data_IF_137219107870
#
_entry.id   IF_137219107870
#
_cell.length_a   1.000
_cell.length_b   1.000
_cell.length_c   1.000
_cell.angle_alpha   90.00
_cell.angle_beta   90.00
_cell.angle_gamma   90.00
#
_symmetry.space_group_name_H-M   'P 1'
#
loop_
_entity.id
_entity.type
_entity.pdbx_description
1 polymer ?
#
# COMPACT_ATOMS: atom_id res chain seq x y z
N UNK A 1 -6.94 33.06 -54.51
CA UNK A 1 -6.84 31.80 -53.40
C UNK A 1 -7.10 32.37 -51.75
N UNK A 2 -7.98 32.30 -51.70
CA UNK A 2 -9.04 33.31 -50.69
C UNK A 2 -8.51 31.72 -49.31
N UNK A 3 -7.90 32.04 -48.32
CA UNK A 3 -7.79 31.28 -47.46
C UNK A 3 -8.81 31.27 -46.87
N UNK A 4 -9.88 30.14 -46.81
CA UNK A 4 -11.06 29.82 -45.94
C UNK A 4 -10.06 28.89 -44.69
N UNK A 5 -10.90 30.21 -43.23
CA UNK A 5 -11.07 29.86 -42.04
C UNK A 5 -12.04 29.13 -41.85
N UNK A 6 -11.77 27.35 -41.81
CA UNK A 6 -12.07 26.56 -40.98
C UNK A 6 -12.14 26.46 -39.61
N UNK A 7 -12.26 26.73 -38.82
CA UNK A 7 -12.38 26.43 -37.08
C UNK A 7 -12.70 25.52 -37.19
N UNK A 8 -12.61 24.23 -36.95
CA UNK A 8 -12.93 23.13 -36.55
C UNK A 8 -13.21 23.13 -35.03
N UNK A 9 -14.99 22.95 -35.12
CA UNK A 9 -15.25 23.10 -33.79
C UNK A 9 -15.36 21.14 -33.49
N UNK A 10 -14.02 20.92 -32.43
CA UNK A 10 -14.08 19.84 -31.89
C UNK A 10 -15.18 20.18 -30.54
N UNK A 11 -16.30 18.92 -31.22
CA UNK A 11 -17.23 19.00 -30.12
C UNK A 11 -16.92 18.10 -29.00
N UNK A 12 -16.54 18.59 -27.87
CA UNK A 12 -16.56 18.92 -26.53
C UNK A 12 -17.28 17.90 -26.06
N UNK A 13 -17.52 16.34 -26.08
CA UNK A 13 -18.34 15.56 -25.51
C UNK A 13 -18.73 16.36 -24.12
N UNK A 14 -19.77 16.30 -24.29
CA UNK A 14 -20.35 16.29 -23.02
C UNK A 14 -20.76 15.30 -21.84
N UNK A 15 -19.51 14.79 -21.16
CA UNK A 15 -19.90 13.64 -20.18
C UNK A 15 -20.08 14.99 -18.99
N UNK A 16 -21.14 14.84 -19.13
CA UNK A 16 -22.28 15.21 -17.90
C UNK A 16 -20.78 15.55 -16.58
N UNK A 17 -20.63 16.53 -16.37
CA UNK A 17 -20.01 16.79 -14.86
C UNK A 17 -21.24 16.43 -13.41
N UNK A 18 -20.77 15.14 -13.41
CA UNK A 18 -21.22 14.49 -12.09
C UNK A 18 -20.34 15.54 -10.90
N UNK A 19 -20.68 16.20 -10.21
CA UNK A 19 -19.88 16.49 -9.16
C UNK A 19 -19.18 15.77 -8.60
N UNK A 20 -18.00 15.41 -8.65
CA UNK A 20 -17.07 14.50 -7.71
C UNK A 20 -17.25 15.34 -6.21
N UNK A 21 -18.62 14.45 -5.34
CA UNK A 21 -18.82 14.91 -4.37
C UNK A 21 -17.33 14.40 -3.59
N UNK A 22 -16.47 15.70 -3.31
CA UNK A 22 -15.33 15.20 -2.14
C UNK A 22 -15.66 13.96 -0.95
N UNK A 23 -15.09 12.71 -1.22
CA UNK A 23 -15.61 11.53 -0.54
C UNK A 23 -15.45 11.94 0.86
N UNK A 24 -15.38 12.91 1.51
CA UNK A 24 -14.60 13.05 2.93
C UNK A 24 -15.83 12.49 3.45
N UNK A 25 -15.97 11.59 3.78
CA UNK A 25 -16.10 10.59 4.92
C UNK A 25 -15.96 8.87 4.74
N UNK A 26 -14.60 8.39 3.98
CA UNK A 26 -14.17 7.27 4.14
C UNK A 26 -13.71 7.27 5.79
N UNK A 27 -14.43 6.10 6.26
CA UNK A 27 -14.22 5.49 8.05
C UNK A 27 -12.19 5.48 8.28
N UNK A 28 -12.23 6.38 8.38
CA UNK A 28 -10.55 6.37 9.02
C UNK A 28 -9.91 4.97 9.49
N UNK A 29 -9.37 4.39 9.18
CA UNK A 29 -8.61 2.93 9.44
C UNK A 29 -8.08 3.25 11.29
N UNK A 30 -8.40 2.07 11.78
CA UNK A 30 -8.11 1.96 13.27
C UNK A 30 -7.87 0.41 13.87
N UNK A 31 -7.19 0.38 14.70
CA UNK A 31 -6.78 -0.91 15.05
C UNK A 31 -7.48 -1.21 16.48
N UNK A 32 -8.39 -2.17 16.27
CA UNK A 32 -9.54 -2.41 16.60
C UNK A 32 -8.73 -3.24 17.65
N UNK A 33 -9.77 -3.43 19.02
CA UNK A 33 -9.46 -4.35 20.20
C UNK A 33 -9.29 -6.04 19.20
N UNK A 34 -10.09 -6.60 18.48
CA UNK A 34 -10.19 -7.55 18.18
C UNK A 34 -9.12 -7.48 17.40
N UNK A 35 -9.13 -7.20 16.30
CA UNK A 35 -8.03 -6.93 15.26
C UNK A 35 -6.73 -6.99 16.10
N UNK A 36 -5.85 -6.37 17.37
CA UNK A 36 -5.00 -6.68 18.14
C UNK A 36 -4.64 -7.98 18.76
N UNK A 37 -6.01 -8.96 19.27
CA UNK A 37 -6.35 -10.16 19.53
C UNK A 37 -5.87 -10.82 18.59
N UNK A 38 -6.39 -11.02 17.52
CA UNK A 38 -6.03 -12.11 16.49
C UNK A 38 -4.08 -11.99 15.78
N UNK A 39 -3.79 -10.15 15.84
CA UNK A 39 -2.45 -10.19 15.86
C UNK A 39 -1.45 -10.83 17.04
N UNK A 40 -2.02 -11.00 18.48
CA UNK A 40 -1.18 -11.54 19.44
C UNK A 40 -1.24 -12.88 19.21
N UNK A 41 -2.58 -13.54 19.21
CA UNK A 41 -2.39 -14.73 18.82
C UNK A 41 -1.53 -15.80 17.71
N UNK A 42 -1.88 -14.95 16.20
CA UNK A 42 -0.71 -15.01 15.36
C UNK A 42 0.67 -15.10 16.05
N UNK A 43 0.97 -13.89 16.70
CA UNK A 43 2.51 -13.82 16.77
C UNK A 43 2.88 -14.79 18.24
N UNK A 44 2.09 -14.80 18.65
CA UNK A 44 2.19 -16.42 20.21
C UNK A 44 2.56 -17.75 19.32
N UNK A 45 1.49 -17.85 18.57
CA UNK A 45 2.10 -19.03 17.15
C UNK A 45 2.77 -19.39 16.45
N UNK A 46 3.60 -18.18 15.85
CA UNK A 46 4.98 -18.27 15.19
C UNK A 46 5.98 -18.03 15.60
N UNK A 47 6.20 -17.69 17.60
CA UNK A 47 6.78 -17.70 17.91
C UNK A 47 7.18 -18.80 18.71
N UNK A 48 5.93 -19.84 19.04
CA UNK A 48 6.48 -21.32 19.24
C UNK A 48 6.83 -21.96 18.08
N UNK A 49 6.34 -21.64 16.84
CA UNK A 49 6.76 -22.39 15.77
C UNK A 49 7.99 -22.12 15.49
N UNK A 50 9.17 -20.81 15.60
CA UNK A 50 9.63 -20.20 15.68
C UNK A 50 10.35 -19.90 14.11
N UNK A 51 8.91 -18.77 14.12
CA UNK A 51 9.09 -18.26 12.56
C UNK A 51 8.69 -17.03 12.81
N UNK A 52 9.82 -15.48 12.21
CA UNK A 52 9.48 -14.26 12.63
C UNK A 52 8.25 -13.98 11.37
N UNK A 53 7.10 -13.38 11.68
CA UNK A 53 6.12 -13.17 10.83
C UNK A 53 5.49 -13.73 9.59
N UNK A 54 4.91 -14.83 10.16
CA UNK A 54 4.60 -16.00 9.73
C UNK A 54 3.20 -15.79 8.23
N UNK A 55 2.96 -16.68 7.59
CA UNK A 55 2.42 -16.28 6.13
C UNK A 55 0.95 -16.18 6.80
N UNK A 56 0.30 -16.38 7.63
CA UNK A 56 -0.84 -16.35 8.29
C UNK A 56 -1.22 -14.59 9.11
N UNK A 57 0.03 -14.36 9.72
CA UNK A 57 0.07 -12.41 9.78
C UNK A 57 0.34 -11.73 8.77
N UNK A 58 1.23 -12.36 7.41
CA UNK A 58 1.44 -11.50 6.53
C UNK A 58 0.12 -11.67 5.67
N UNK A 59 -0.69 -12.25 5.50
CA UNK A 59 -1.77 -12.12 4.93
C UNK A 59 -2.90 -11.68 5.51
N UNK A 60 -2.97 -11.52 7.15
CA UNK A 60 -3.55 -10.33 7.45
C UNK A 60 -3.33 -8.87 7.53
N UNK A 61 -1.98 -8.84 7.46
CA UNK A 61 -0.92 -7.27 7.18
C UNK A 61 -1.68 -7.23 5.31
N UNK A 62 -1.55 -8.07 4.82
CA UNK A 62 -1.83 -7.31 3.07
C UNK A 62 -3.22 -7.04 3.15
N UNK A 63 -4.32 -7.76 4.04
CA UNK A 63 -5.99 -7.47 3.52
C UNK A 63 -6.21 -6.10 4.68
N UNK A 64 -5.41 -5.59 5.55
CA UNK A 64 -5.56 -4.87 6.14
C UNK A 64 -5.51 -3.07 5.62
N UNK A 65 -4.29 -3.89 4.94
CA UNK A 65 -3.57 -2.67 4.20
C UNK A 65 -4.57 -2.14 2.81
N UNK A 66 -4.72 -3.25 2.81
CA UNK A 66 -5.80 -3.22 0.95
C UNK A 66 -7.22 -2.56 1.55
N UNK A 67 -7.28 -2.17 3.03
CA UNK A 67 -8.98 -1.31 2.99
C UNK A 67 -8.83 0.14 2.53
N UNK A 68 -7.11 0.93 2.86
CA UNK A 68 -6.95 1.89 3.24
C UNK A 68 -6.06 2.32 1.35
N UNK A 69 -5.82 1.27 0.82
CA UNK A 69 -5.37 1.24 -0.07
C UNK A 69 -5.98 2.21 -1.81
N UNK A 70 -5.04 3.03 -2.28
CA UNK A 70 -5.70 3.51 -3.51
C UNK A 70 -6.23 2.06 -4.56
N UNK A 71 -6.69 2.02 -5.55
CA UNK A 71 -7.44 1.23 -6.30
C UNK A 71 -6.48 1.38 -7.79
N UNK A 72 -5.00 1.41 -7.53
CA UNK A 72 -4.14 1.43 -8.34
C UNK A 72 -4.41 0.87 -10.02
N UNK A 73 -4.95 -0.52 -9.27
CA UNK A 73 -5.14 -1.27 -10.90
C UNK A 73 -6.17 -0.41 -11.36
N UNK A 74 -7.43 -0.02 -11.12
CA UNK A 74 -8.49 1.05 -11.80
C UNK A 74 -7.50 2.41 -12.48
N UNK A 75 -6.73 3.23 -11.42
CA UNK A 75 -6.11 4.18 -11.84
C UNK A 75 -5.16 3.56 -13.32
N UNK A 76 -4.29 2.55 -13.19
CA UNK A 76 -3.37 2.31 -14.77
C UNK A 76 -3.87 1.91 -15.37
N UNK A 77 -5.37 0.72 -15.40
CA UNK A 77 -6.47 0.45 -16.58
C UNK A 77 -7.11 1.70 -17.16
N UNK A 78 -7.31 2.64 -16.46
CA UNK A 78 -8.05 3.91 -16.87
C UNK A 78 -6.74 4.85 -17.44
N UNK A 79 -5.56 5.02 -17.20
CA UNK A 79 -4.76 5.44 -17.98
C UNK A 79 -3.95 5.02 -19.20
N UNK A 80 -3.84 3.68 -19.09
CA UNK A 80 -3.58 2.44 -20.59
C UNK A 80 -4.65 2.86 -21.84
N UNK A 81 -6.02 2.94 -21.16
CA UNK A 81 -6.86 2.93 -22.38
C UNK A 81 -7.30 4.24 -22.95
N UNK A 82 -6.22 5.41 -22.40
CA UNK A 82 -6.12 6.85 -22.78
C UNK A 82 -5.14 6.91 -23.50
N UNK A 83 -3.89 6.16 -22.79
CA UNK A 83 -2.63 6.03 -23.76
C UNK A 83 -3.34 6.00 -25.25
N UNK A 84 -3.61 4.47 -25.39
CA UNK A 84 -4.19 3.58 -26.61
C UNK A 84 -5.17 4.47 -27.11
N UNK A 85 -5.81 5.33 -27.29
CA UNK A 85 -6.44 5.90 -27.50
C UNK A 85 -6.69 7.19 -28.91
N UNK A 86 -5.10 7.32 -29.17
CA UNK A 86 -4.55 8.49 -30.10
C UNK A 86 -4.75 9.93 -29.74
N UNK A 87 -5.33 9.98 -28.61
CA UNK A 87 -5.46 11.40 -27.87
C UNK A 87 -4.00 12.03 -27.40
N UNK A 88 -2.71 11.39 -27.73
CA UNK A 88 -1.33 12.47 -27.09
C UNK A 88 -1.32 13.26 -27.51
N UNK A 89 -1.93 13.95 -28.60
CA UNK A 89 -1.58 15.13 -29.55
C UNK A 89 -2.37 16.55 -28.46
N UNK A 90 -3.38 16.02 -27.86
CA UNK A 90 -4.29 16.60 -26.57
C UNK A 90 -3.56 16.93 -25.57
N UNK A 91 -2.21 15.90 -25.05
CA UNK A 91 -1.51 15.91 -23.62
C UNK A 91 -1.03 16.82 -24.14
N UNK A 92 -0.29 16.88 -25.14
CA UNK A 92 0.52 18.03 -25.40
C UNK A 92 0.21 19.26 -25.63
N UNK A 93 -0.84 19.73 -25.89
CA UNK A 93 -1.12 21.40 -25.75
C UNK A 93 -1.81 21.32 -24.24
N UNK A 94 -2.26 20.57 -23.29
CA UNK A 94 -2.29 20.27 -22.25
C UNK A 94 -1.26 20.84 -21.02
N UNK A 95 -0.10 20.36 -21.75
CA UNK A 95 1.40 20.92 -21.17
C UNK A 95 1.73 22.15 -20.86
N UNK A 96 0.94 23.35 -21.84
CA UNK A 96 0.82 24.42 -21.13
C UNK A 96 -0.17 25.17 -20.51
N UNK A 97 -1.23 24.63 -20.17
CA UNK A 97 -2.51 24.84 -19.43
C UNK A 97 -2.47 24.51 -18.20
N UNK A 98 -2.82 23.01 -17.89
CA UNK A 98 -3.16 22.88 -16.73
C UNK A 98 -2.54 21.47 -16.22
N UNK A 99 -1.76 21.17 -14.63
CA UNK A 99 -1.27 19.88 -14.23
C UNK A 99 -2.45 19.06 -13.63
N UNK A 100 -4.20 19.56 -13.38
CA UNK A 100 -5.10 18.76 -12.60
C UNK A 100 -5.40 18.52 -14.20
N UNK A 101 -5.22 18.30 -15.23
CA UNK A 101 -6.16 17.93 -16.20
C UNK A 101 -6.22 16.49 -16.57
N UNK A 102 -5.16 15.45 -16.63
CA UNK A 102 -5.13 14.53 -16.79
C UNK A 102 -6.26 13.41 -15.50
N UNK A 103 -6.13 13.11 -14.90
CA UNK A 103 -7.28 13.25 -13.89
C UNK A 103 -8.80 13.54 -14.26
N UNK A 104 -8.81 14.55 -14.92
CA UNK A 104 -10.17 15.05 -15.06
C UNK A 104 -10.69 14.58 -16.13
N UNK A 105 -9.90 14.60 -17.14
CA UNK A 105 -10.06 13.59 -18.45
C UNK A 105 -10.82 12.20 -18.18
N UNK A 106 -10.28 11.46 -17.05
CA UNK A 106 -10.51 10.12 -16.62
C UNK A 106 -11.42 9.76 -15.51
N UNK A 107 -12.01 10.99 -15.05
CA UNK A 107 -12.58 11.21 -14.17
C UNK A 107 -12.51 10.48 -12.95
N UNK A 108 -11.66 10.94 -12.33
CA UNK A 108 -10.75 10.37 -11.31
C UNK A 108 -10.42 11.06 -10.10
N UNK A 109 -10.99 11.30 -9.10
CA UNK A 109 -10.69 12.17 -8.30
C UNK A 109 -8.76 12.36 -7.68
N UNK A 110 -7.94 12.04 -8.85
CA UNK A 110 -6.98 12.49 -8.53
C UNK A 110 -6.16 13.51 -9.52
N UNK A 111 -4.85 14.23 -9.10
CA UNK A 111 -3.79 14.63 -9.92
C UNK A 111 -2.60 14.23 -10.50
N UNK A 112 -2.36 14.40 -12.31
CA UNK A 112 -1.29 13.68 -12.54
C UNK A 112 -0.59 14.68 -13.24
N UNK A 113 1.11 14.82 -13.09
CA UNK A 113 1.64 15.77 -13.48
C UNK A 113 2.72 15.02 -14.44
N UNK A 114 2.95 15.03 -15.72
CA UNK A 114 3.92 15.02 -16.60
C UNK A 114 5.14 16.05 -16.00
N UNK A 115 6.60 15.11 -16.01
CA UNK A 115 7.56 15.44 -16.04
C UNK A 115 8.92 14.94 -17.23
N UNK A 116 9.40 15.96 -17.39
CA UNK A 116 10.46 16.14 -18.16
C UNK A 116 9.97 15.54 -19.84
N UNK A 117 11.43 15.42 -20.89
CA UNK A 117 10.70 15.25 -21.96
C UNK A 117 12.04 14.47 -22.90
N UNK A 118 11.76 13.14 -23.57
CA UNK A 118 12.55 12.13 -24.34
C UNK A 118 12.41 11.24 -23.03
N UNK A 119 13.89 10.41 -22.84
CA UNK A 119 14.12 8.96 -22.38
C UNK A 119 14.61 9.70 -20.98
N UNK A 120 13.58 9.08 -19.77
CA UNK A 120 13.28 9.85 -18.62
C UNK A 120 12.10 10.23 -18.19
N UNK A 121 11.20 10.58 -19.15
CA UNK A 121 9.79 11.37 -19.23
C UNK A 121 9.39 10.42 -17.99
N UNK A 122 8.46 11.04 -16.93
CA UNK A 122 7.36 10.71 -16.23
C UNK A 122 6.04 10.74 -15.51
N UNK A 123 5.23 10.33 -15.93
CA UNK A 123 3.88 10.41 -15.24
C UNK A 123 3.56 10.20 -13.42
N UNK A 124 4.08 10.92 -12.74
CA UNK A 124 3.37 11.30 -11.67
C UNK A 124 1.77 11.38 -10.72
N UNK A 125 1.16 10.45 -10.55
CA UNK A 125 0.04 10.56 -9.88
C UNK A 125 -0.31 11.15 -8.38
N UNK A 126 -1.18 11.57 -7.70
CA UNK A 126 -1.20 12.07 -6.85
C UNK A 126 -2.60 11.86 -6.60
N UNK A 127 -2.82 11.45 -4.91
CA UNK A 127 -4.43 11.33 -4.73
C UNK A 127 -5.01 12.49 -3.81
N UNK A 128 -6.15 12.43 -3.56
CA UNK A 128 -6.84 13.83 -2.97
C UNK A 128 -5.88 14.74 -2.15
N UNK A 129 -5.34 13.82 -1.38
CA UNK A 129 -4.06 14.44 0.00
C UNK A 129 -2.82 14.81 -0.24
N UNK A 130 -2.89 15.06 -2.09
CA UNK A 130 -1.99 15.26 -2.59
C UNK A 130 -0.33 14.22 -2.52
N UNK A 131 -0.61 12.96 -2.01
CA UNK A 131 0.25 11.67 -1.82
C UNK A 131 0.52 11.46 -3.77
N UNK A 132 2.10 11.26 -3.62
CA UNK A 132 2.25 10.39 -4.99
C UNK A 132 1.56 9.04 -4.58
N UNK A 133 0.77 8.23 -5.53
CA UNK A 133 0.53 7.21 -5.40
C UNK A 133 0.86 5.77 -6.48
N UNK A 134 0.79 6.33 -7.61
CA UNK A 134 1.62 5.85 -8.72
C UNK A 134 2.81 6.47 -9.34
N UNK A 135 3.84 5.99 -10.08
CA UNK A 135 4.58 6.44 -11.47
C UNK A 135 4.78 5.62 -12.24
N UNK A 136 4.81 6.55 -13.57
CA UNK A 136 5.11 5.52 -14.99
C UNK A 136 6.51 6.53 -15.26
N UNK A 137 7.42 5.69 -15.48
CA UNK A 137 8.32 5.85 -15.90
C UNK A 137 8.87 5.16 -17.52
N UNK A 138 8.95 6.26 -18.36
CA UNK A 138 8.93 5.47 -20.02
C UNK A 138 10.31 4.24 -19.76
N UNK A 139 10.14 2.88 -20.67
CA UNK A 139 11.32 2.10 -20.25
C UNK A 139 10.97 1.09 -19.12
N UNK A 140 10.56 1.82 -18.06
CA UNK A 140 10.21 1.21 -16.65
C UNK A 140 9.30 0.47 -16.17
N UNK A 141 7.99 1.68 -16.94
CA UNK A 141 6.82 1.02 -16.60
C UNK A 141 5.96 1.58 -15.08
N UNK A 142 4.82 0.90 -14.68
CA UNK A 142 4.16 1.43 -13.57
C UNK A 142 5.08 1.29 -12.19
N UNK A 143 5.15 1.79 -11.41
CA UNK A 143 5.61 1.87 -9.93
C UNK A 143 4.45 2.57 -9.06
N UNK A 144 4.42 1.64 -7.99
CA UNK A 144 3.57 2.04 -6.76
C UNK A 144 4.03 2.40 -5.88
N UNK A 145 3.68 3.84 -5.13
CA UNK A 145 3.66 4.61 -4.22
C UNK A 145 3.02 4.37 -3.06
N UNK A 146 3.81 4.25 -1.99
CA UNK A 146 3.01 4.24 -0.11
C UNK A 146 2.44 5.01 -0.01
N UNK A 147 1.36 5.12 0.35
CA UNK A 147 0.50 6.00 1.08
C UNK A 147 0.91 6.70 2.39
N UNK A 148 0.64 7.82 3.28
CA UNK A 148 0.26 7.92 4.60
C UNK A 148 -0.47 6.36 5.51
N UNK A 149 -1.70 6.55 4.74
CA UNK A 149 -2.78 5.79 5.42
C UNK A 149 -2.19 4.23 5.21
N UNK A 150 -1.45 3.87 4.20
CA UNK A 150 -1.31 2.21 4.11
C UNK A 150 -0.04 1.81 5.25
N UNK A 151 1.13 3.27 4.92
CA UNK A 151 2.29 3.29 6.20
C UNK A 151 1.68 3.16 7.44
N UNK A 152 0.46 3.97 7.78
CA UNK A 152 0.10 3.75 9.36
C UNK A 152 -0.73 3.06 9.66
N UNK A 153 -1.36 1.64 8.63
CA UNK A 153 -1.63 0.34 9.21
C UNK A 153 -0.45 -0.27 9.12
N UNK A 154 0.81 -0.92 8.26
CA UNK A 154 1.70 -1.36 8.04
C UNK A 154 2.47 -0.96 9.76
N UNK A 155 2.72 0.03 10.01
CA UNK A 155 3.28 0.36 11.31
C UNK A 155 2.80 0.05 12.59
N UNK A 156 1.50 -0.06 12.43
CA UNK A 156 0.64 -0.63 13.74
C UNK A 156 0.60 -1.68 13.78
N UNK A 157 0.55 -2.38 12.54
CA UNK A 157 0.25 -3.77 12.67
C UNK A 157 1.76 -4.23 13.22
N UNK A 158 2.66 -3.75 12.85
CA UNK A 158 4.21 -4.64 12.67
C UNK A 158 4.77 -4.78 14.08
N UNK A 159 4.06 -3.12 15.04
CA UNK A 159 4.18 -3.04 16.11
C UNK A 159 3.77 -3.53 17.04
N UNK A 160 2.58 -4.41 17.21
CA UNK A 160 1.46 -5.31 18.05
C UNK A 160 2.03 -6.29 18.00
N UNK A 161 2.38 -6.77 16.33
CA UNK A 161 3.28 -8.12 16.20
C UNK A 161 4.25 -7.81 16.82
N UNK A 162 5.28 -7.23 16.55
CA UNK A 162 7.10 -7.51 17.29
C UNK A 162 6.62 -7.68 19.02
N UNK A 163 5.89 -6.91 19.52
CA UNK A 163 6.04 -6.77 21.47
C UNK A 163 5.30 -7.88 21.50
N UNK A 164 3.93 -8.67 20.82
CA UNK A 164 3.43 -10.20 21.48
C UNK A 164 4.19 -10.92 21.03
N UNK A 165 4.92 -10.86 20.11
CA UNK A 165 6.48 -12.33 19.35
C UNK A 165 7.60 -12.12 20.73
N UNK A 166 7.87 -10.66 20.69
CA UNK A 166 9.12 -10.81 21.30
C UNK A 166 8.70 -10.85 23.24
N UNK A 167 7.23 -11.13 23.56
CA UNK A 167 6.97 -11.51 24.83
C UNK A 167 6.65 -13.31 24.90
N UNK A 168 6.32 -13.31 24.21
CA UNK A 168 6.05 -15.09 23.82
C UNK A 168 7.30 -15.44 23.43
N UNK A 169 8.55 -15.24 22.83
CA UNK A 169 9.93 -15.77 22.94
C UNK A 169 10.41 -15.76 24.05
N UNK A 170 10.49 -14.63 25.03
CA UNK A 170 10.67 -14.32 26.34
C UNK A 170 10.39 -15.30 27.19
N UNK A 171 9.37 -15.51 26.98
CA UNK A 171 8.60 -16.70 27.98
C UNK A 171 9.08 -18.04 27.26
N UNK A 172 9.14 -18.40 26.03
CA UNK A 172 9.50 -19.71 26.19
C UNK A 172 11.33 -19.73 26.18
N UNK A 173 12.15 -18.98 25.88
CA UNK A 173 13.45 -19.07 26.75
C UNK A 173 13.44 -19.05 27.95
N UNK A 174 12.77 -18.92 28.95
CA UNK A 174 12.47 -18.67 30.40
C UNK A 174 12.18 -19.76 31.16
N UNK A 175 11.04 -20.54 30.55
CA UNK A 175 10.74 -22.13 30.36
C UNK A 175 11.94 -22.89 30.95
N UNK A 176 12.39 -22.85 29.27
CA UNK A 176 13.26 -24.05 28.84
C UNK A 176 14.25 -23.72 29.99
N UNK A 177 15.04 -22.87 30.20
CA UNK A 177 15.72 -22.29 31.19
C UNK A 177 15.48 -22.98 32.74
N UNK A 178 14.30 -22.72 33.46
CA UNK A 178 13.72 -23.71 34.24
C UNK A 178 13.61 -25.48 34.07
N UNK A 179 12.98 -25.61 33.65
CA UNK A 179 12.93 -27.00 33.23
C UNK A 179 14.43 -28.06 33.07
N UNK A 180 15.62 -27.03 33.06
CA UNK A 180 17.14 -27.75 32.42
C UNK A 180 17.20 -28.12 33.82
N UNK A 181 17.05 -26.91 34.64
CA UNK A 181 17.80 -26.84 36.23
C UNK A 181 16.88 -27.62 36.75
N UNK A 182 15.93 -28.10 36.62
CA UNK A 182 15.38 -29.62 37.14
C UNK A 182 15.87 -30.85 37.10
N UNK A 183 16.05 -31.10 36.05
CA UNK A 183 16.62 -32.26 35.07
C UNK A 183 18.45 -32.63 35.83
N UNK A 184 18.98 -31.40 35.89
CA UNK A 184 20.10 -32.28 36.55
C UNK A 184 20.10 -31.84 37.82
N UNK A 185 19.22 -30.96 38.52
CA UNK A 185 19.06 -31.62 39.83
C UNK A 185 18.72 -33.19 40.31
N UNK A 186 17.96 -34.29 39.59
CA UNK A 186 17.16 -35.30 39.79
C UNK A 186 18.28 -36.70 39.17
N UNK A 187 19.12 -35.59 38.79
CA UNK A 187 19.87 -37.34 38.05
C UNK A 187 21.72 -36.94 39.07
N UNK A 188 21.69 -35.98 39.98
CA UNK A 188 22.79 -35.90 40.86
C UNK A 188 22.67 -36.45 42.08
N UNK A 189 21.52 -36.77 42.48
CA UNK A 189 20.77 -37.94 43.84
C UNK A 189 21.09 -39.44 43.52
N UNK A 190 21.75 -39.96 42.47
CA UNK A 190 21.77 -41.62 42.14
C UNK A 190 23.18 -41.78 42.29
N UNK A 191 24.34 -40.83 42.94
CA UNK A 191 25.50 -41.67 43.13
C UNK A 191 25.45 -42.19 44.64
N UNK A 192 24.89 -43.46 45.25
CA UNK A 192 24.31 -43.99 46.08
C UNK A 192 26.25 -44.71 46.17
N UNK A 193 26.52 -44.70 47.53
CA UNK A 193 27.67 -45.28 48.28
C UNK A 193 27.78 -46.65 47.96
N UNK A 194 28.58 -47.06 47.45
CA UNK A 194 28.98 -48.59 48.03
C UNK A 194 30.83 -48.54 47.75
N UNK A 195 30.75 -49.35 49.30
CA UNK A 195 32.28 -50.20 49.35
C UNK A 195 33.11 -48.72 49.65
#
# INVERSE_FOLDING_TARGET
>A
MEISNNYSTAKVWNTSNKNVSKSSKKNKWKLTDSLKEKIVDLAKKDAQDNVYMGNAFMNLRKTEVSKVAPNRAALIGKFSQSMNSGNMSAMKEVEEADKKWLCMLFGIPYEAKYQGTGTGSAIHVYNEEGEEVLTYTGGVGWQEKETKAESQVHSALKMTYYEAFSEARKALNSEEKTGSVGENIILQDNFDMKA
#
